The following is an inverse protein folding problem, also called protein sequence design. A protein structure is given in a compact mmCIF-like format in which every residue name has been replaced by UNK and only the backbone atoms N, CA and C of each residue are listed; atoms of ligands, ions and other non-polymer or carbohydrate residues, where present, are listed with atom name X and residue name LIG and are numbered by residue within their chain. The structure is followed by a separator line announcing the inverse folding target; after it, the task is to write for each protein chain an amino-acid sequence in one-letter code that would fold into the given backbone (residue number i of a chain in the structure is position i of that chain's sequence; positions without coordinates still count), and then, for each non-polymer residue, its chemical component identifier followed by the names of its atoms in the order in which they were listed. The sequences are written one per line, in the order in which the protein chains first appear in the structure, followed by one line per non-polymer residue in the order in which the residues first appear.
data_IF_657035403177
#
_entry.id   IF_657035403177
#
_cell.length_a   1.000
_cell.length_b   1.000
_cell.length_c   1.000
_cell.angle_alpha   90.00
_cell.angle_beta   90.00
_cell.angle_gamma   90.00
#
_symmetry.space_group_name_H-M   'P 1'
#
loop_
_entity.id
_entity.type
_entity.pdbx_description
1 polymer ?
#
# COMPACT_ATOMS: atom_id res chain seq x y z
N UNK A 1 32.28 -19.68 -7.04
CA UNK A 1 30.84 -18.61 -7.01
C UNK A 1 31.27 -17.25 -7.30
N UNK A 2 30.59 -16.83 -7.96
CA UNK A 2 30.86 -15.42 -8.26
C UNK A 2 29.83 -14.74 -7.34
N UNK A 3 30.45 -13.80 -6.11
CA UNK A 3 29.79 -12.65 -5.74
C UNK A 3 29.11 -11.81 -6.46
N UNK A 4 27.50 -11.53 -6.20
CA UNK A 4 27.22 -10.70 -7.11
C UNK A 4 26.62 -9.10 -6.01
N UNK A 5 27.67 -8.50 -6.07
CA UNK A 5 27.40 -7.11 -5.52
C UNK A 5 25.71 -6.30 -5.77
N UNK A 6 25.26 -6.11 -4.92
CA UNK A 6 23.47 -5.33 -5.11
C UNK A 6 24.30 -3.92 -5.13
N UNK A 7 24.14 -3.21 -6.55
CA UNK A 7 23.50 -1.91 -6.40
C UNK A 7 22.67 -1.37 -6.38
N UNK A 8 22.41 -0.61 -5.34
CA UNK A 8 21.06 0.27 -4.94
C UNK A 8 20.96 1.96 -5.65
N UNK A 9 20.19 2.26 -6.86
CA UNK A 9 19.97 3.44 -7.72
C UNK A 9 19.38 4.23 -6.77
N UNK A 10 19.68 5.21 -6.66
CA UNK A 10 19.08 6.60 -6.39
C UNK A 10 18.69 8.34 -7.12
N UNK A 11 17.29 8.08 -7.48
CA UNK A 11 16.89 8.53 -8.26
C UNK A 11 15.82 9.77 -7.81
N UNK A 12 15.94 11.00 -8.19
CA UNK A 12 14.63 12.23 -7.63
C UNK A 12 13.78 12.05 -9.06
N UNK A 13 12.43 11.78 -8.90
CA UNK A 13 11.25 11.96 -9.46
C UNK A 13 10.38 13.14 -9.46
N UNK A 14 10.33 13.88 -10.35
CA UNK A 14 9.68 15.52 -10.29
C UNK A 14 8.32 14.75 -10.70
N UNK A 15 7.26 15.62 -10.18
CA UNK A 15 5.86 14.87 -10.13
C UNK A 15 5.38 16.69 -10.97
N UNK A 16 4.61 16.43 -12.00
CA UNK A 16 3.89 17.30 -12.33
C UNK A 16 2.74 17.93 -10.96
N UNK A 17 2.11 19.42 -10.98
CA UNK A 17 0.70 19.67 -9.73
C UNK A 17 0.27 18.21 -10.14
N UNK A 18 -0.36 18.00 -11.08
CA UNK A 18 -1.54 16.74 -11.04
C UNK A 18 -1.14 16.01 -10.06
N UNK A 19 0.24 15.21 -10.32
CA UNK A 19 0.91 13.98 -10.17
C UNK A 19 1.25 14.39 -8.66
N UNK A 20 1.46 15.49 -8.13
CA UNK A 20 1.69 15.42 -6.51
C UNK A 20 0.22 15.23 -5.93
N UNK A 21 -1.00 15.56 -6.25
CA UNK A 21 -1.84 15.30 -5.71
C UNK A 21 -2.46 14.42 -5.82
N UNK A 22 -2.44 13.27 -6.76
CA UNK A 22 -2.39 11.73 -6.42
C UNK A 22 -1.56 10.43 -6.23
N UNK A 23 0.08 11.76 -6.12
CA UNK A 23 1.18 10.47 -5.27
C UNK A 23 1.05 11.09 -3.27
N UNK A 24 0.13 12.02 -3.06
CA UNK A 24 -0.14 12.52 -1.66
C UNK A 24 -1.13 11.44 -1.38
N UNK A 25 -2.48 11.44 -1.96
CA UNK A 25 -3.74 10.67 -2.01
C UNK A 25 -2.89 9.22 -1.51
N UNK A 26 -2.00 8.47 -2.40
CA UNK A 26 -1.89 7.19 -3.10
C UNK A 26 -0.52 6.95 -1.16
N UNK A 27 -0.05 7.96 -1.05
CA UNK A 27 0.82 7.65 0.34
C UNK A 27 0.49 8.04 1.08
N UNK A 28 -0.59 8.41 1.23
CA UNK A 28 -1.73 8.94 2.57
C UNK A 28 -2.88 7.37 2.81
N UNK A 29 -2.91 6.95 1.88
CA UNK A 29 -3.83 5.82 1.64
C UNK A 29 -3.49 4.93 2.37
N UNK A 30 -1.89 4.51 1.94
CA UNK A 30 -0.74 3.48 2.32
C UNK A 30 -0.65 3.73 3.24
N UNK A 31 -0.73 4.66 4.36
CA UNK A 31 -0.18 4.96 5.61
C UNK A 31 -1.21 4.60 6.44
N UNK A 32 -2.64 5.14 6.01
CA UNK A 32 -3.48 4.53 7.12
C UNK A 32 -4.08 2.83 7.01
N UNK A 33 -3.34 2.75 5.96
CA UNK A 33 -3.95 0.99 5.62
C UNK A 33 -2.83 0.11 6.89
N UNK A 34 -1.14 0.71 6.38
CA UNK A 34 -0.42 0.00 6.99
C UNK A 34 -0.37 0.19 8.64
N UNK A 35 -0.80 1.57 9.15
CA UNK A 35 -1.04 1.73 10.89
C UNK A 35 -2.01 1.00 11.21
N UNK A 36 -3.46 0.90 10.58
CA UNK A 36 -4.21 -0.41 10.70
C UNK A 36 -3.63 -1.72 11.06
N UNK A 37 -3.09 -2.28 10.47
CA UNK A 37 -2.46 -3.58 10.24
C UNK A 37 -1.66 -3.71 11.44
N UNK A 38 -0.65 -2.40 11.66
CA UNK A 38 0.48 -2.59 12.92
C UNK A 38 -0.67 -2.47 14.01
N UNK A 39 -1.35 -1.60 14.16
CA UNK A 39 -2.39 -1.83 15.23
C UNK A 39 -3.12 -3.24 15.65
N UNK A 40 -3.61 -3.66 14.44
CA UNK A 40 -4.06 -4.72 14.63
C UNK A 40 -2.95 -5.97 15.26
N UNK A 41 -2.43 -6.03 14.88
CA UNK A 41 -0.94 -6.70 15.18
C UNK A 41 -0.29 -6.49 16.66
N UNK A 42 -0.78 -5.07 16.90
CA UNK A 42 -0.27 -4.77 18.11
C UNK A 42 -1.23 -5.51 19.12
N UNK A 43 -2.93 -4.79 19.29
CA UNK A 43 -3.53 -5.28 20.06
C UNK A 43 -3.66 -6.82 20.19
N UNK A 44 -3.25 -7.86 19.43
CA UNK A 44 -3.81 -9.27 19.41
C UNK A 44 -2.33 -9.95 20.45
N UNK A 45 -1.12 -9.09 19.64
CA UNK A 45 0.09 -9.30 20.75
C UNK A 45 0.28 -9.06 22.69
N UNK A 46 -0.67 -8.16 22.32
CA UNK A 46 -0.83 -6.97 23.97
C UNK A 46 -1.91 -8.15 24.80
N UNK A 47 -2.97 -8.06 24.24
CA UNK A 47 -3.66 -8.99 24.98
C UNK A 47 -3.43 -10.65 25.15
N UNK A 48 -2.92 -10.95 23.92
CA UNK A 48 -2.86 -13.02 24.18
C UNK A 48 -1.69 -13.28 24.13
N UNK A 49 -0.61 -12.03 23.55
CA UNK A 49 0.51 -12.97 23.26
C UNK A 49 0.84 -13.25 22.07
N UNK A 50 -0.58 -13.33 20.93
CA UNK A 50 -0.04 -14.11 19.71
C UNK A 50 0.39 -13.25 18.82
N UNK A 51 1.22 -14.04 17.87
CA UNK A 51 1.07 -13.31 16.63
C UNK A 51 0.58 -13.32 15.80
N UNK A 52 0.29 -12.02 14.66
CA UNK A 52 -0.31 -12.55 14.14
C UNK A 52 0.46 -12.90 12.27
N UNK A 53 -0.25 -14.35 12.07
CA UNK A 53 0.12 -14.43 10.55
C UNK A 53 0.00 -13.71 9.46
N UNK A 54 0.18 -14.13 8.27
CA UNK A 54 0.40 -13.51 7.44
C UNK A 54 -1.03 -13.87 6.56
N UNK A 55 -1.60 -15.09 6.63
CA UNK A 55 -3.11 -15.13 6.20
C UNK A 55 -4.14 -14.41 7.18
N UNK A 56 -4.09 -13.96 8.14
CA UNK A 56 -4.86 -13.59 8.89
C UNK A 56 -4.94 -11.75 8.72
N UNK A 57 -3.06 -11.43 8.48
CA UNK A 57 -3.41 -10.12 7.95
C UNK A 57 -4.06 -9.78 6.54
N UNK A 58 -3.71 -10.87 5.72
CA UNK A 58 -5.11 -10.52 4.24
C UNK A 58 -6.19 -10.88 4.67
N UNK A 59 -6.61 -11.50 5.55
CA UNK A 59 -7.67 -11.36 6.07
C UNK A 59 -8.42 -10.21 6.29
N UNK A 60 -7.80 -9.18 7.11
CA UNK A 60 -8.07 -8.14 7.69
C UNK A 60 -7.55 -6.83 6.28
N UNK A 61 -6.97 -7.05 5.69
CA UNK A 61 -7.04 -6.26 4.25
C UNK A 61 -8.15 -6.73 3.45
N UNK A 62 -8.64 -7.46 3.26
CA UNK A 62 -10.19 -8.02 3.13
C UNK A 62 -10.86 -7.21 3.38
N UNK A 63 -10.76 -7.40 4.75
CA UNK A 63 -12.45 -6.23 5.52
C UNK A 63 -12.06 -4.92 5.56
N UNK A 64 -10.95 -4.47 5.45
CA UNK A 64 -10.47 -2.97 5.43
C UNK A 64 -10.46 -2.30 4.09
N UNK A 65 -10.41 -3.06 3.13
CA UNK A 65 -10.36 -2.89 1.85
C UNK A 65 -11.64 -2.03 1.20
N UNK A 66 -12.76 -2.90 1.51
CA UNK A 66 -14.09 -2.72 1.51
C UNK A 66 -15.00 -1.41 2.56
N UNK A 67 -14.40 -1.26 3.74
CA UNK A 67 -14.56 -0.27 4.71
C UNK A 67 -14.06 0.80 4.58
N UNK A 68 -13.14 1.23 3.82
CA UNK A 68 -12.04 2.28 4.32
C UNK A 68 -12.55 2.78 2.37
N UNK A 69 -12.66 4.10 2.51
CA UNK A 69 -13.23 5.22 1.27
C UNK A 69 -11.83 5.31 0.78
N UNK A 70 -10.80 5.04 1.33
CA UNK A 70 -9.31 5.35 0.88
C UNK A 70 -8.75 4.16 0.31
N UNK A 71 -9.12 2.89 0.73
CA UNK A 71 -8.50 1.32 -0.43
C UNK A 71 -9.95 0.92 -1.22
N UNK A 72 -10.99 1.56 -0.78
CA UNK A 72 -12.44 1.27 -1.49
C UNK A 72 -12.52 1.98 -3.22
N UNK A 73 -11.49 0.97 -4.03
CA UNK A 73 -11.59 1.50 -5.43
C UNK A 73 -10.67 2.59 -6.05
N UNK A 74 -10.02 2.53 -5.79
CA UNK A 74 -9.20 2.87 -6.80
C UNK A 74 -9.20 3.36 -8.15
N UNK A 75 -9.09 4.77 -8.45
CA UNK A 75 -10.71 4.64 -9.39
C UNK A 75 -10.59 4.03 -10.74
N UNK A 76 -11.78 4.31 -11.38
CA UNK A 76 -11.91 3.27 -12.53
C UNK A 76 -10.65 3.67 -14.00
N UNK A 77 -10.16 2.29 -14.97
CA UNK A 77 -8.88 2.65 -14.69
C UNK A 77 -9.05 3.74 -15.93
N UNK A 78 -8.47 4.50 -15.67
CA UNK A 78 -8.78 5.53 -17.04
C UNK A 78 -7.18 5.64 -17.72
N UNK A 79 -6.61 4.71 -17.71
CA UNK A 79 -4.87 4.22 -18.78
C UNK A 79 -5.53 3.15 -19.28
N UNK A 80 -6.63 2.47 -19.30
CA UNK A 80 -7.11 2.20 -21.45
C UNK A 80 -6.93 3.23 -22.23
N UNK A 81 -5.62 3.09 -22.89
CA UNK A 81 -5.36 3.78 -23.87
C UNK A 81 -6.51 4.28 -24.73
N UNK A 82 -6.94 5.18 -24.99
CA UNK A 82 -7.65 5.43 -26.65
C UNK A 82 -6.66 4.90 -28.09
N UNK A 83 -7.41 4.22 -28.70
CA UNK A 83 -6.82 3.41 -29.42
C UNK A 83 -5.21 4.45 -30.10
N UNK A 84 -4.50 3.87 -30.72
CA UNK A 84 -3.27 4.44 -31.90
C UNK A 84 -3.88 3.57 -32.86
N UNK A 85 -3.91 4.76 -33.92
CA UNK A 85 -4.62 3.89 -35.49
C UNK A 85 -3.21 3.03 -36.08
#
# INVERSE_FOLDING_TARGET
MSNSTKHGVKGRVYLTPEQVLLAARQFGCARVVYNHLLNFSQTRYSHNKTKTSPAQRSLELTRIKTALPCSAKSAPNRYSRPGVL
#
